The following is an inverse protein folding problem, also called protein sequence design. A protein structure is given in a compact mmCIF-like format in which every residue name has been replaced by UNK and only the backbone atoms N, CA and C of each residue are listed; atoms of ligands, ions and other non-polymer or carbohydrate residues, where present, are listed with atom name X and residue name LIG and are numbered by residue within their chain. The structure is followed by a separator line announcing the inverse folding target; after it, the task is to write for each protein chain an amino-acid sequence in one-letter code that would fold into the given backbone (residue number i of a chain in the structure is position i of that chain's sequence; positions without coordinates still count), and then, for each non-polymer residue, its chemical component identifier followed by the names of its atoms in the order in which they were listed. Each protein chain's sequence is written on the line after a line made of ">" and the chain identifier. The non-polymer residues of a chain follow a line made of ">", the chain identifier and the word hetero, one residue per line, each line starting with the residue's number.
data_IF_374644086629
#
_entry.id   IF_374644086629
#
_cell.length_a   1.000
_cell.length_b   1.000
_cell.length_c   1.000
_cell.angle_alpha   90.00
_cell.angle_beta   90.00
_cell.angle_gamma   90.00
#
_symmetry.space_group_name_H-M   'P 1'
#
loop_
_entity.id
_entity.type
_entity.pdbx_description
1 polymer ?
2 non-polymer ?
3 non-polymer ?
4 water ?
#
# COMPACT_ATOMS: atom_id res chain seq x y z
N UNK A 8 33.44 -8.15 -19.11
CA UNK A 8 32.15 -8.54 -18.53
C UNK A 8 31.13 -7.38 -18.55
N UNK A 9 30.03 -7.56 -19.27
CA UNK A 9 28.94 -6.57 -19.34
C UNK A 9 28.21 -6.48 -18.01
N UNK A 10 27.50 -5.37 -17.80
CA UNK A 10 26.58 -5.25 -16.68
C UNK A 10 25.55 -6.41 -16.63
N UNK A 11 25.09 -6.87 -17.77
CA UNK A 11 24.09 -7.96 -17.82
C UNK A 11 24.72 -9.33 -17.55
N UNK A 12 25.85 -9.62 -18.20
CA UNK A 12 26.61 -10.83 -17.95
C UNK A 12 26.96 -10.99 -16.49
N UNK A 13 27.28 -9.87 -15.84
CA UNK A 13 27.85 -9.94 -14.50
C UNK A 13 26.80 -10.47 -13.54
N UNK A 14 25.59 -9.92 -13.63
CA UNK A 14 24.46 -10.32 -12.81
C UNK A 14 24.07 -11.80 -13.02
N UNK A 15 23.93 -12.20 -14.27
CA UNK A 15 23.70 -13.57 -14.68
C UNK A 15 24.78 -14.53 -14.14
N UNK A 16 26.05 -14.10 -14.15
CA UNK A 16 27.15 -14.91 -13.62
C UNK A 16 27.24 -14.85 -12.10
N UNK A 17 26.85 -13.74 -11.48
CA UNK A 17 26.85 -13.67 -10.00
C UNK A 17 25.63 -14.36 -9.35
N UNK A 18 24.61 -14.66 -10.17
CA UNK A 18 23.31 -15.17 -9.72
C UNK A 18 22.49 -14.25 -8.83
N UNK A 19 22.67 -12.94 -9.00
CA UNK A 19 22.16 -11.97 -8.01
C UNK A 19 21.99 -10.58 -8.63
N UNK A 20 20.78 -10.01 -8.51
CA UNK A 20 20.56 -8.61 -8.86
C UNK A 20 20.61 -7.69 -7.60
N UNK A 21 21.72 -6.95 -7.45
CA UNK A 21 21.97 -6.00 -6.36
C UNK A 21 21.22 -4.73 -6.67
N UNK A 22 20.25 -4.39 -5.81
CA UNK A 22 19.41 -3.19 -6.02
C UNK A 22 19.44 -2.27 -4.80
N UNK A 23 19.56 -0.96 -5.03
CA UNK A 23 19.57 -0.04 -3.88
C UNK A 23 18.27 0.75 -3.85
N UNK A 24 17.83 1.06 -2.65
CA UNK A 24 16.52 1.71 -2.45
C UNK A 24 16.49 2.47 -1.09
N UNK A 25 15.37 3.17 -0.85
CA UNK A 25 15.14 3.95 0.37
C UNK A 25 14.44 3.06 1.37
N UNK A 26 14.61 3.35 2.66
CA UNK A 26 13.77 2.72 3.65
C UNK A 26 12.41 3.45 3.76
N UNK A 27 11.35 2.77 3.30
CA UNK A 27 10.01 3.31 3.28
C UNK A 27 9.11 2.22 2.75
N UNK A 28 7.84 2.22 3.19
CA UNK A 28 6.93 1.19 2.71
C UNK A 28 6.48 1.49 1.27
N UNK A 29 6.68 2.74 0.83
CA UNK A 29 6.54 3.01 -0.59
C UNK A 29 7.47 2.15 -1.42
N UNK A 30 8.68 1.88 -0.90
CA UNK A 30 9.78 1.30 -1.68
C UNK A 30 10.16 -0.09 -1.22
N UNK A 31 10.51 -0.21 0.06
CA UNK A 31 10.84 -1.51 0.66
C UNK A 31 10.60 -1.50 2.17
N UNK A 32 10.07 -2.61 2.67
CA UNK A 32 9.60 -2.70 4.04
C UNK A 32 9.67 -4.17 4.49
N UNK A 33 10.06 -4.38 5.75
CA UNK A 33 10.16 -5.73 6.30
C UNK A 33 9.19 -5.92 7.46
N UNK A 34 8.33 -6.93 7.36
CA UNK A 34 7.35 -7.21 8.40
C UNK A 34 7.30 -8.70 8.71
N UNK A 35 6.23 -9.12 9.41
CA UNK A 35 6.06 -10.51 9.77
C UNK A 35 5.72 -11.36 8.55
N UNK A 36 4.77 -10.92 7.75
CA UNK A 36 4.34 -11.68 6.59
C UNK A 36 5.27 -11.51 5.41
N UNK A 37 6.52 -11.19 5.70
CA UNK A 37 7.58 -10.99 4.69
C UNK A 37 7.87 -9.55 4.32
N UNK A 38 8.60 -9.35 3.21
CA UNK A 38 8.87 -8.01 2.67
C UNK A 38 7.84 -7.53 1.61
N UNK A 39 7.67 -6.21 1.52
CA UNK A 39 6.67 -5.61 0.64
C UNK A 39 7.27 -4.31 0.16
N UNK A 40 6.60 -3.69 -0.80
CA UNK A 40 7.06 -2.47 -1.39
C UNK A 40 6.74 -2.44 -2.85
N UNK A 41 6.29 -1.28 -3.31
CA UNK A 41 6.09 -1.12 -4.74
C UNK A 41 7.42 -1.50 -5.42
N UNK A 42 8.51 -0.85 -5.00
CA UNK A 42 9.74 -0.96 -5.74
C UNK A 42 10.28 -2.38 -5.62
N UNK A 43 10.23 -2.89 -4.38
CA UNK A 43 10.65 -4.25 -4.04
C UNK A 43 9.95 -5.30 -4.86
N UNK A 44 8.61 -5.29 -4.82
CA UNK A 44 7.82 -6.24 -5.62
C UNK A 44 8.20 -6.11 -7.10
N UNK A 45 8.47 -4.91 -7.58
CA UNK A 45 8.81 -4.70 -9.01
C UNK A 45 10.22 -5.21 -9.33
N UNK A 46 11.19 -4.81 -8.51
CA UNK A 46 12.59 -5.23 -8.73
C UNK A 46 12.68 -6.72 -8.48
N UNK A 47 11.83 -7.24 -7.60
CA UNK A 47 11.77 -8.69 -7.37
C UNK A 47 11.36 -9.44 -8.63
N UNK A 48 10.40 -8.88 -9.38
CA UNK A 48 9.93 -9.52 -10.62
C UNK A 48 10.94 -9.33 -11.72
N UNK A 49 11.80 -8.34 -11.59
CA UNK A 49 12.86 -8.17 -12.57
C UNK A 49 13.98 -9.22 -12.35
N UNK A 50 14.37 -9.46 -11.10
CA UNK A 50 15.35 -10.52 -10.74
C UNK A 50 14.82 -11.93 -11.14
N UNK A 51 13.54 -12.14 -10.94
CA UNK A 51 12.85 -13.29 -11.47
C UNK A 51 12.95 -13.41 -13.00
N UNK A 52 12.75 -12.30 -13.72
CA UNK A 52 12.83 -12.32 -15.21
C UNK A 52 14.21 -12.81 -15.66
N UNK A 53 15.26 -12.37 -14.96
CA UNK A 53 16.65 -12.71 -15.33
C UNK A 53 17.19 -14.05 -14.82
N UNK A 54 16.41 -14.73 -13.97
CA UNK A 54 16.85 -16.01 -13.36
C UNK A 54 17.59 -15.84 -12.03
N UNK A 55 17.70 -14.60 -11.56
CA UNK A 55 18.56 -14.28 -10.42
C UNK A 55 17.82 -13.99 -9.13
N UNK A 56 18.56 -14.18 -8.04
CA UNK A 56 18.09 -13.76 -6.73
C UNK A 56 18.31 -12.25 -6.57
N UNK A 57 17.25 -11.54 -6.21
CA UNK A 57 17.34 -10.14 -5.76
C UNK A 57 18.04 -9.97 -4.38
N UNK A 58 18.84 -8.92 -4.23
CA UNK A 58 19.37 -8.50 -2.92
C UNK A 58 19.13 -7.01 -2.82
N UNK A 59 18.41 -6.61 -1.76
CA UNK A 59 18.07 -5.21 -1.46
C UNK A 59 19.08 -4.59 -0.50
N UNK A 60 19.59 -3.38 -0.79
CA UNK A 60 20.28 -2.55 0.21
C UNK A 60 19.45 -1.30 0.45
N UNK A 61 19.79 -0.53 1.48
CA UNK A 61 19.20 0.78 1.75
C UNK A 61 20.23 1.87 1.99
N UNK A 62 19.99 3.02 1.39
CA UNK A 62 20.75 4.23 1.64
C UNK A 62 20.08 5.04 2.76
N UNK A 63 20.79 5.95 3.39
CA UNK A 63 20.21 6.73 4.50
C UNK A 63 19.57 8.04 4.06
N UNK A 64 20.05 8.57 2.94
CA UNK A 64 19.44 9.70 2.26
C UNK A 64 19.70 9.47 0.78
N UNK A 65 19.30 10.42 -0.06
CA UNK A 65 19.37 10.24 -1.51
C UNK A 65 20.73 10.59 -2.15
N UNK A 66 21.49 11.54 -1.61
CA UNK A 66 22.88 11.72 -2.07
C UNK A 66 23.65 10.39 -1.91
N UNK A 67 23.52 9.72 -0.77
CA UNK A 67 24.18 8.43 -0.53
C UNK A 67 23.57 7.29 -1.35
N UNK A 68 22.29 7.39 -1.70
CA UNK A 68 21.71 6.38 -2.60
C UNK A 68 22.36 6.51 -3.97
N UNK A 69 22.53 7.73 -4.45
CA UNK A 69 23.15 7.91 -5.76
C UNK A 69 24.66 7.57 -5.77
N UNK A 70 25.31 7.86 -4.64
CA UNK A 70 26.73 7.58 -4.45
C UNK A 70 27.05 6.14 -4.71
N UNK A 71 26.34 5.24 -4.04
CA UNK A 71 26.54 3.79 -4.16
C UNK A 71 26.61 3.24 -5.58
N UNK A 72 25.87 3.85 -6.50
CA UNK A 72 25.95 3.46 -7.91
C UNK A 72 27.33 3.70 -8.52
N UNK A 73 28.09 4.62 -7.92
CA UNK A 73 29.43 4.93 -8.40
C UNK A 73 30.47 4.04 -7.74
N UNK A 74 30.09 3.40 -6.64
CA UNK A 74 30.99 2.51 -5.91
C UNK A 74 31.31 1.25 -6.72
N UNK A 75 32.51 0.73 -6.54
CA UNK A 75 32.93 -0.48 -7.25
C UNK A 75 32.29 -1.72 -6.66
N UNK A 76 31.58 -2.46 -7.49
CA UNK A 76 30.91 -3.68 -7.05
C UNK A 76 29.64 -3.39 -6.26
N UNK A 77 29.16 -2.16 -6.36
CA UNK A 77 27.95 -1.75 -5.65
C UNK A 77 26.63 -2.27 -6.25
N UNK A 78 25.57 -1.46 -6.15
CA UNK A 78 24.29 -1.85 -6.65
C UNK A 78 24.23 -1.77 -8.16
N UNK A 79 23.64 -2.78 -8.81
CA UNK A 79 23.23 -2.64 -10.23
C UNK A 79 22.30 -1.45 -10.41
N UNK A 80 21.34 -1.26 -9.55
CA UNK A 80 20.38 -0.19 -9.86
C UNK A 80 19.66 0.38 -8.64
N UNK A 81 19.09 1.57 -8.78
CA UNK A 81 18.23 2.13 -7.74
C UNK A 81 16.77 2.11 -8.18
N UNK A 82 15.91 1.50 -7.37
CA UNK A 82 14.49 1.35 -7.62
C UNK A 82 13.88 1.99 -6.38
N UNK A 83 13.46 3.24 -6.52
CA UNK A 83 13.26 4.07 -5.31
C UNK A 83 12.28 5.24 -5.46
N UNK A 84 11.25 5.11 -6.32
CA UNK A 84 10.42 6.26 -6.69
C UNK A 84 11.24 7.51 -7.07
N UNK A 85 12.38 7.33 -7.70
CA UNK A 85 13.13 8.45 -8.21
C UNK A 85 12.47 8.99 -9.47
N UNK A 86 12.55 10.29 -9.65
CA UNK A 86 12.04 10.89 -10.86
C UNK A 86 13.27 11.56 -11.51
N UNK A 87 13.43 11.46 -12.85
CA UNK A 87 14.74 11.78 -13.45
C UNK A 87 15.25 13.23 -13.22
N UNK A 88 16.54 13.45 -13.53
CA UNK A 88 17.21 14.74 -13.31
C UNK A 88 16.94 15.74 -14.42
N UNK A 89 16.56 16.95 -14.05
CA UNK A 89 16.26 18.03 -15.01
C UNK A 89 17.49 18.59 -15.73
N UNK A 90 18.68 18.33 -15.17
CA UNK A 90 19.97 18.79 -15.72
C UNK A 90 21.00 17.64 -15.93
N UNK A 91 22.27 17.99 -16.13
CA UNK A 91 23.28 17.03 -16.64
C UNK A 91 24.34 16.50 -15.63
N UNK A 92 24.26 15.21 -15.32
CA UNK A 92 25.23 14.57 -14.44
C UNK A 92 25.66 13.22 -15.00
N UNK A 93 26.92 13.13 -15.41
CA UNK A 93 27.44 11.95 -16.11
C UNK A 93 27.47 10.68 -15.27
N UNK A 94 27.28 10.80 -13.96
CA UNK A 94 27.36 9.66 -13.02
C UNK A 94 26.06 8.82 -12.85
N UNK A 95 24.98 9.19 -13.55
CA UNK A 95 23.73 8.48 -13.44
C UNK A 95 22.94 8.48 -14.74
N UNK A 96 22.33 7.32 -15.04
CA UNK A 96 21.35 7.15 -16.13
C UNK A 96 20.03 6.64 -15.56
N UNK A 97 18.96 6.85 -16.31
CA UNK A 97 17.58 6.54 -15.92
C UNK A 97 16.85 5.67 -16.96
N UNK A 98 16.10 4.69 -16.50
CA UNK A 98 15.27 3.88 -17.40
C UNK A 98 14.15 4.74 -17.99
N UNK A 99 13.39 4.15 -18.92
CA UNK A 99 12.05 4.63 -19.20
C UNK A 99 11.24 4.84 -17.91
N UNK A 100 10.45 5.91 -17.87
CA UNK A 100 9.45 6.11 -16.80
C UNK A 100 8.39 5.01 -16.78
N UNK A 101 8.05 4.57 -15.57
CA UNK A 101 7.08 3.50 -15.34
C UNK A 101 5.87 3.94 -14.51
N UNK A 102 5.72 5.22 -14.26
CA UNK A 102 4.58 5.69 -13.46
C UNK A 102 4.48 7.22 -13.44
N UNK A 103 3.29 7.70 -13.78
CA UNK A 103 2.96 9.12 -13.81
C UNK A 103 2.48 9.71 -12.49
N UNK A 104 3.38 10.38 -11.77
CA UNK A 104 3.02 11.08 -10.51
C UNK A 104 3.20 12.57 -10.75
N UNK A 105 2.51 13.39 -9.96
CA UNK A 105 2.53 14.86 -10.05
C UNK A 105 3.10 15.34 -8.73
N UNK A 106 4.16 16.17 -8.75
CA UNK A 106 4.59 16.81 -7.48
C UNK A 106 3.48 17.70 -7.03
N UNK A 107 3.20 17.70 -5.73
CA UNK A 107 2.15 18.58 -5.21
C UNK A 107 2.60 19.26 -3.96
N UNK A 108 2.22 20.53 -3.83
CA UNK A 108 2.54 21.24 -2.62
C UNK A 108 1.54 20.79 -1.56
N UNK A 109 2.05 20.49 -0.36
CA UNK A 109 1.22 19.96 0.71
C UNK A 109 1.06 20.96 1.86
N UNK A 110 -0.19 21.15 2.28
CA UNK A 110 -0.51 22.00 3.44
C UNK A 110 -1.40 21.35 4.50
N UNK A 111 -1.50 22.01 5.65
CA UNK A 111 -2.36 21.60 6.74
C UNK A 111 -3.75 22.20 6.51
N UNK A 112 -4.77 21.33 6.48
CA UNK A 112 -6.18 21.73 6.28
C UNK A 112 -6.58 22.91 7.15
N UNK A 113 -7.38 23.82 6.60
CA UNK A 113 -7.81 25.01 7.30
C UNK A 113 -6.77 26.12 7.51
N UNK A 114 -5.46 25.85 7.29
CA UNK A 114 -4.41 26.90 7.38
C UNK A 114 -4.46 27.70 6.08
N UNK A 115 -3.64 28.76 5.96
CA UNK A 115 -3.68 29.59 4.75
C UNK A 115 -3.41 28.71 3.52
N UNK A 116 -4.27 28.80 2.52
CA UNK A 116 -4.15 27.99 1.30
C UNK A 116 -3.30 28.62 0.18
N UNK A 117 -2.03 28.17 0.04
CA UNK A 117 -1.24 28.57 -1.13
C UNK A 117 -1.88 28.11 -2.44
N UNK A 118 -1.94 28.98 -3.43
CA UNK A 118 -2.57 28.58 -4.67
C UNK A 118 -1.67 28.82 -5.88
N UNK A 119 -0.66 29.64 -5.69
CA UNK A 119 0.35 29.89 -6.71
C UNK A 119 1.72 29.93 -6.03
N UNK A 120 2.81 29.75 -6.82
CA UNK A 120 4.22 29.85 -6.39
C UNK A 120 4.55 31.03 -5.49
N UNK A 121 4.04 32.23 -5.80
CA UNK A 121 4.28 33.41 -4.92
C UNK A 121 4.09 33.05 -3.43
N UNK A 122 2.94 32.42 -3.14
CA UNK A 122 2.44 32.01 -1.80
C UNK A 122 3.39 31.16 -0.98
N UNK A 123 4.32 30.49 -1.67
CA UNK A 123 5.35 29.70 -0.99
C UNK A 123 6.38 30.64 -0.36
N UNK A 124 6.29 31.94 -0.69
CA UNK A 124 7.21 32.92 -0.09
C UNK A 124 6.89 33.05 1.40
N UNK A 125 7.97 33.18 2.20
CA UNK A 125 7.89 33.32 3.62
C UNK A 125 7.19 32.20 4.34
N UNK A 126 7.42 30.96 3.89
CA UNK A 126 6.94 29.78 4.62
C UNK A 126 8.07 28.84 5.07
N UNK A 127 7.90 28.23 6.23
CA UNK A 127 8.74 27.10 6.65
C UNK A 127 8.43 25.89 5.75
N UNK A 128 9.40 25.60 4.87
CA UNK A 128 9.27 24.52 3.91
C UNK A 128 10.40 23.53 4.08
N UNK A 129 10.04 22.26 4.30
CA UNK A 129 11.04 21.20 4.25
C UNK A 129 10.88 20.16 3.16
N UNK A 130 12.05 19.69 2.74
CA UNK A 130 12.22 18.84 1.62
C UNK A 130 13.48 17.99 1.85
N UNK A 131 13.55 16.86 1.14
CA UNK A 131 14.71 15.99 1.17
C UNK A 131 15.87 16.55 0.35
N UNK A 132 17.00 16.74 1.02
CA UNK A 132 18.23 17.08 0.28
C UNK A 132 18.48 15.99 -0.78
N UNK A 133 18.80 16.41 -2.00
CA UNK A 133 19.11 15.48 -3.10
C UNK A 133 17.91 15.06 -3.90
N UNK A 134 16.74 15.60 -3.54
CA UNK A 134 15.50 15.23 -4.22
C UNK A 134 15.29 16.08 -5.47
N UNK A 135 14.55 15.57 -6.44
CA UNK A 135 13.99 16.41 -7.51
C UNK A 135 13.21 17.55 -6.90
N UNK A 136 12.58 17.29 -5.76
CA UNK A 136 11.73 18.33 -5.17
C UNK A 136 12.58 19.53 -4.75
N UNK A 137 13.67 19.26 -4.03
CA UNK A 137 14.66 20.27 -3.69
C UNK A 137 14.99 21.09 -4.94
N UNK A 138 15.17 20.41 -6.06
CA UNK A 138 15.60 21.08 -7.29
C UNK A 138 14.58 21.96 -7.96
N UNK A 139 13.30 21.60 -7.86
CA UNK A 139 12.20 22.43 -8.34
C UNK A 139 12.08 23.72 -7.51
N UNK A 140 12.46 23.65 -6.24
CA UNK A 140 12.48 24.84 -5.37
C UNK A 140 13.63 25.84 -5.72
N UNK A 141 14.87 25.36 -5.85
CA UNK A 141 15.99 26.19 -6.30
C UNK A 141 15.65 26.98 -7.57
N UNK A 142 15.06 26.31 -8.55
CA UNK A 142 14.61 26.95 -9.82
C UNK A 142 13.62 28.13 -9.63
N UNK A 143 12.56 27.88 -8.87
CA UNK A 143 11.67 28.93 -8.36
C UNK A 143 12.38 29.98 -7.51
N UNK A 144 13.48 29.62 -6.84
CA UNK A 144 14.21 30.60 -6.01
C UNK A 144 14.93 31.66 -6.87
N UNK A 145 15.17 31.29 -8.13
CA UNK A 145 15.66 32.20 -9.15
C UNK A 145 14.60 33.24 -9.52
N UNK A 146 13.40 32.75 -9.79
CA UNK A 146 12.24 33.59 -9.99
C UNK A 146 11.91 34.38 -8.71
N UNK A 147 11.90 33.70 -7.58
CA UNK A 147 11.54 34.37 -6.35
C UNK A 147 12.68 34.36 -5.32
N UNK A 148 13.49 35.43 -5.30
CA UNK A 148 14.71 35.41 -4.46
C UNK A 148 14.38 35.36 -2.97
N UNK A 149 13.15 35.71 -2.62
CA UNK A 149 12.69 35.74 -1.22
C UNK A 149 12.21 34.39 -0.68
N UNK A 150 12.35 33.35 -1.50
CA UNK A 150 11.93 32.00 -1.13
C UNK A 150 12.97 31.33 -0.20
N UNK A 151 12.50 30.79 0.90
CA UNK A 151 13.35 30.04 1.82
C UNK A 151 12.79 28.63 1.89
N UNK A 152 13.70 27.65 1.91
CA UNK A 152 13.29 26.25 2.12
C UNK A 152 14.48 25.48 2.72
N UNK A 153 14.12 24.50 3.53
CA UNK A 153 15.06 23.68 4.25
C UNK A 153 15.29 22.36 3.48
N UNK A 154 16.58 22.03 3.31
CA UNK A 154 17.01 20.79 2.69
C UNK A 154 17.58 19.90 3.78
N UNK A 155 16.97 18.74 3.99
CA UNK A 155 17.31 17.85 5.10
C UNK A 155 17.77 16.48 4.62
N UNK A 156 18.91 16.03 5.15
CA UNK A 156 19.55 14.78 4.84
C UNK A 156 19.13 13.67 5.82
N UNK A 157 18.33 14.01 6.84
CA UNK A 157 18.05 13.10 7.96
C UNK A 157 16.69 12.41 7.89
N UNK A 158 15.73 13.11 7.29
CA UNK A 158 14.31 12.72 7.30
C UNK A 158 13.89 12.02 6.01
N UNK A 159 12.78 11.29 6.08
CA UNK A 159 12.17 10.72 4.90
C UNK A 159 10.83 11.43 4.59
N UNK A 160 10.20 11.04 3.48
CA UNK A 160 8.90 11.59 3.05
C UNK A 160 7.83 11.48 4.15
N UNK A 161 7.77 10.35 4.83
CA UNK A 161 6.79 10.15 5.93
C UNK A 161 6.96 11.20 7.04
N UNK A 162 8.20 11.59 7.28
CA UNK A 162 8.52 12.59 8.32
C UNK A 162 8.08 13.97 7.89
N UNK A 163 8.32 14.34 6.63
CA UNK A 163 7.87 15.62 6.06
C UNK A 163 6.35 15.84 6.16
N UNK A 164 5.58 14.78 5.99
CA UNK A 164 4.12 14.83 6.02
C UNK A 164 3.60 14.89 7.44
N UNK A 165 4.25 14.15 8.33
CA UNK A 165 3.96 14.27 9.75
C UNK A 165 4.07 15.71 10.21
N UNK A 166 5.10 16.39 9.69
CA UNK A 166 5.47 17.75 10.16
C UNK A 166 4.40 18.71 9.78
N UNK A 167 3.87 18.54 8.57
CA UNK A 167 2.81 19.42 8.08
C UNK A 167 1.53 19.10 8.82
N UNK A 168 1.37 17.83 9.18
CA UNK A 168 0.15 17.38 9.85
C UNK A 168 -0.04 18.07 11.19
N UNK A 169 1.05 18.32 11.90
CA UNK A 169 0.97 18.80 13.28
C UNK A 169 1.59 20.21 13.39
N UNK A 170 2.02 20.75 12.27
CA UNK A 170 2.37 22.17 12.19
C UNK A 170 3.79 22.62 12.54
N UNK A 171 4.73 21.69 12.68
CA UNK A 171 6.15 22.05 12.87
C UNK A 171 6.70 22.64 11.56
N UNK A 172 5.98 22.35 10.46
CA UNK A 172 6.25 23.06 9.21
C UNK A 172 4.93 23.41 8.53
N UNK A 173 4.94 24.39 7.63
CA UNK A 173 3.73 24.80 6.91
C UNK A 173 3.50 23.90 5.71
N UNK A 174 4.55 23.69 4.92
CA UNK A 174 4.46 23.08 3.58
C UNK A 174 5.59 22.08 3.28
N UNK A 175 5.27 21.14 2.39
CA UNK A 175 6.29 20.34 1.73
C UNK A 175 5.93 20.09 0.28
N UNK A 176 6.90 19.54 -0.44
CA UNK A 176 6.72 19.10 -1.84
C UNK A 176 6.99 17.60 -1.90
N UNK A 177 6.02 16.85 -2.39
CA UNK A 177 6.13 15.38 -2.51
C UNK A 177 5.32 14.91 -3.72
N UNK A 178 5.68 13.76 -4.25
CA UNK A 178 4.98 13.17 -5.40
C UNK A 178 3.63 12.67 -4.93
N UNK A 179 2.63 12.80 -5.78
CA UNK A 179 1.22 12.52 -5.43
C UNK A 179 0.96 11.06 -5.03
N UNK A 180 1.72 10.12 -5.59
CA UNK A 180 1.56 8.71 -5.23
C UNK A 180 1.79 8.43 -3.77
N UNK A 181 2.87 8.99 -3.22
CA UNK A 181 3.26 8.78 -1.82
C UNK A 181 2.45 9.63 -0.87
N UNK A 182 1.95 10.75 -1.39
CA UNK A 182 0.95 11.53 -0.67
C UNK A 182 -0.27 10.68 -0.35
N UNK A 183 -0.88 10.12 -1.39
CA UNK A 183 -2.04 9.19 -1.28
C UNK A 183 -1.74 7.97 -0.41
N UNK A 184 -0.55 7.37 -0.57
CA UNK A 184 -0.11 6.31 0.35
C UNK A 184 -0.16 6.77 1.79
N UNK A 185 0.24 8.01 2.01
CA UNK A 185 0.41 8.57 3.36
C UNK A 185 -0.81 9.24 3.92
N UNK A 186 -1.84 9.44 3.11
CA UNK A 186 -3.05 10.14 3.54
C UNK A 186 -3.83 9.38 4.60
N UNK A 187 -3.54 8.08 4.74
CA UNK A 187 -4.26 7.24 5.69
C UNK A 187 -3.59 7.30 7.05
N UNK A 188 -2.58 8.14 7.19
CA UNK A 188 -1.95 8.32 8.52
C UNK A 188 -2.05 9.77 8.99
N UNK A 189 -2.10 10.69 8.04
CA UNK A 189 -2.05 12.11 8.39
C UNK A 189 -3.33 12.81 8.00
N UNK A 190 -4.25 12.91 8.97
CA UNK A 190 -5.63 13.32 8.66
C UNK A 190 -5.79 14.77 8.24
N UNK A 191 -4.82 15.64 8.55
CA UNK A 191 -4.89 17.09 8.27
C UNK A 191 -4.16 17.54 7.01
N UNK A 192 -3.36 16.64 6.47
CA UNK A 192 -2.55 16.90 5.30
C UNK A 192 -3.41 17.03 4.02
N UNK A 193 -3.14 18.08 3.23
CA UNK A 193 -3.88 18.33 1.99
C UNK A 193 -3.04 18.90 0.86
N UNK A 194 -3.56 18.75 -0.36
CA UNK A 194 -2.88 19.13 -1.61
C UNK A 194 -3.21 20.58 -1.96
N UNK A 195 -2.20 21.43 -1.90
CA UNK A 195 -2.42 22.85 -2.06
C UNK A 195 -2.63 23.19 -3.52
N UNK A 196 -1.81 22.63 -4.40
CA UNK A 196 -2.02 22.72 -5.85
C UNK A 196 -0.97 21.83 -6.49
N UNK A 197 -1.09 21.60 -7.79
CA UNK A 197 -0.07 20.83 -8.51
C UNK A 197 1.07 21.72 -9.02
N UNK A 198 2.29 21.41 -8.57
CA UNK A 198 3.51 22.15 -8.92
C UNK A 198 4.20 21.47 -10.11
N UNK A 199 3.51 21.36 -11.24
CA UNK A 199 3.99 20.60 -12.41
C UNK A 199 2.98 19.59 -12.96
N UNK A 200 3.45 18.77 -13.92
CA UNK A 200 2.67 17.65 -14.51
C UNK A 200 3.21 16.32 -14.05
N UNK A 201 2.59 15.25 -14.57
CA UNK A 201 2.90 13.88 -14.17
C UNK A 201 4.24 13.31 -14.70
N UNK A 202 5.35 14.03 -14.44
CA UNK A 202 6.68 13.44 -14.68
C UNK A 202 6.69 12.01 -14.07
N UNK A 203 7.55 11.16 -14.60
CA UNK A 203 7.48 9.78 -14.19
C UNK A 203 8.62 9.32 -13.33
N UNK A 204 8.35 8.28 -12.55
CA UNK A 204 9.40 7.59 -11.83
C UNK A 204 10.26 6.78 -12.80
N UNK A 205 11.57 6.74 -12.56
CA UNK A 205 12.44 5.85 -13.33
C UNK A 205 13.48 5.21 -12.40
N UNK A 206 13.93 4.00 -12.75
CA UNK A 206 15.08 3.41 -12.05
C UNK A 206 16.40 4.02 -12.51
N UNK A 207 17.34 4.13 -11.57
CA UNK A 207 18.60 4.75 -11.90
C UNK A 207 19.68 3.70 -11.98
N UNK A 208 20.50 3.84 -13.00
CA UNK A 208 21.69 3.01 -13.19
C UNK A 208 22.95 3.91 -13.26
N UNK A 209 24.10 3.39 -12.84
CA UNK A 209 25.29 4.21 -12.91
C UNK A 209 25.47 4.77 -14.32
N UNK A 210 26.06 5.95 -14.42
CA UNK A 210 26.43 6.49 -15.74
C UNK A 210 27.24 5.55 -16.63
N UNK A 211 27.15 5.77 -17.93
CA UNK A 211 27.96 4.99 -18.86
C UNK A 211 27.26 4.76 -20.20
N UNK A 212 27.99 4.08 -21.07
CA UNK A 212 27.52 3.71 -22.39
C UNK A 212 27.22 2.19 -22.59
N UNK A 213 27.49 1.38 -21.55
CA UNK A 213 27.03 -0.02 -21.50
C UNK A 213 25.50 -0.09 -21.29
N UNK A 214 24.81 -0.84 -22.14
CA UNK A 214 23.33 -0.90 -22.07
C UNK A 214 22.80 -2.29 -21.83
N UNK A 215 23.68 -3.25 -21.62
CA UNK A 215 23.23 -4.62 -21.61
C UNK A 215 22.01 -4.76 -20.66
N UNK A 216 22.15 -4.28 -19.43
CA UNK A 216 21.12 -4.41 -18.44
C UNK A 216 20.03 -3.35 -18.58
N UNK A 217 20.44 -2.12 -18.92
CA UNK A 217 19.47 -1.05 -19.17
C UNK A 217 18.43 -1.43 -20.23
N UNK A 218 18.86 -2.01 -21.35
CA UNK A 218 17.84 -2.43 -22.36
C UNK A 218 16.86 -3.43 -21.75
N UNK A 219 17.41 -4.37 -20.97
CA UNK A 219 16.58 -5.34 -20.28
C UNK A 219 15.65 -4.77 -19.22
N UNK A 220 16.13 -3.76 -18.47
CA UNK A 220 15.28 -3.06 -17.53
C UNK A 220 14.13 -2.44 -18.34
N UNK A 221 14.48 -1.75 -19.44
CA UNK A 221 13.47 -1.16 -20.32
C UNK A 221 12.57 -2.20 -20.99
N UNK A 222 13.11 -3.33 -21.43
CA UNK A 222 12.21 -4.38 -21.97
C UNK A 222 11.23 -4.87 -20.89
N UNK A 223 11.74 -5.08 -19.67
CA UNK A 223 10.91 -5.50 -18.52
C UNK A 223 9.76 -4.57 -18.12
N UNK A 224 10.06 -3.27 -18.13
CA UNK A 224 9.07 -2.22 -17.83
C UNK A 224 8.02 -2.07 -18.91
N UNK A 225 8.42 -2.20 -20.17
CA UNK A 225 7.46 -2.20 -21.25
C UNK A 225 6.54 -3.46 -21.17
N UNK A 226 7.13 -4.61 -20.82
CA UNK A 226 6.30 -5.80 -20.56
C UNK A 226 5.35 -5.57 -19.36
N UNK A 227 5.88 -4.98 -18.29
CA UNK A 227 5.10 -4.76 -17.09
C UNK A 227 3.82 -3.90 -17.37
N UNK A 228 3.96 -2.92 -18.25
CA UNK A 228 2.87 -2.06 -18.71
C UNK A 228 1.90 -2.85 -19.55
N UNK A 229 2.44 -3.80 -20.31
CA UNK A 229 1.61 -4.63 -21.19
C UNK A 229 0.65 -5.54 -20.45
N UNK A 230 1.04 -5.98 -19.26
CA UNK A 230 0.27 -6.93 -18.42
C UNK A 230 -0.44 -6.35 -17.17
N UNK A 231 -0.45 -5.04 -17.01
CA UNK A 231 -1.12 -4.44 -15.87
C UNK A 231 -0.40 -4.47 -14.55
N UNK A 232 0.83 -5.03 -14.50
CA UNK A 232 1.61 -5.19 -13.24
C UNK A 232 1.84 -3.88 -12.46
N UNK A 233 2.20 -2.82 -13.16
CA UNK A 233 2.46 -1.53 -12.52
C UNK A 233 1.13 -0.98 -11.99
N UNK A 234 0.08 -1.13 -12.80
CA UNK A 234 -1.26 -0.67 -12.41
C UNK A 234 -1.73 -1.37 -11.13
N UNK A 235 -1.56 -2.72 -11.04
CA UNK A 235 -1.84 -3.51 -9.80
C UNK A 235 -1.00 -3.09 -8.56
N UNK A 236 0.28 -2.76 -8.77
CA UNK A 236 1.18 -2.36 -7.65
C UNK A 236 0.77 -0.96 -7.24
N UNK A 237 0.51 -0.10 -8.25
CA UNK A 237 -0.01 1.23 -7.97
C UNK A 237 -1.25 1.21 -7.06
N UNK A 238 -2.26 0.38 -7.39
CA UNK A 238 -3.48 0.22 -6.53
C UNK A 238 -3.21 -0.31 -5.12
N UNK A 239 -2.32 -1.28 -4.99
CA UNK A 239 -2.02 -1.78 -3.65
C UNK A 239 -1.34 -0.75 -2.77
N UNK A 240 -0.29 -0.12 -3.30
CA UNK A 240 0.56 0.78 -2.52
C UNK A 240 0.12 2.21 -2.54
N UNK A 241 -0.32 2.70 -3.71
CA UNK A 241 -0.66 4.13 -3.92
C UNK A 241 -2.14 4.45 -4.26
N UNK A 242 -3.07 3.52 -4.09
CA UNK A 242 -4.46 3.80 -4.50
C UNK A 242 -5.45 3.94 -3.37
N UNK A 243 -4.96 4.18 -2.14
CA UNK A 243 -5.85 4.38 -1.01
C UNK A 243 -6.96 5.43 -1.25
N UNK A 244 -6.60 6.61 -1.76
CA UNK A 244 -7.53 7.71 -2.00
C UNK A 244 -8.47 7.39 -3.15
N UNK A 245 -7.87 6.82 -4.19
CA UNK A 245 -8.52 6.40 -5.41
C UNK A 245 -9.60 5.36 -5.07
N UNK A 246 -9.19 4.36 -4.29
CA UNK A 246 -10.05 3.26 -3.89
C UNK A 246 -10.97 3.56 -2.73
N UNK A 247 -10.44 3.99 -1.59
CA UNK A 247 -11.27 4.23 -0.38
C UNK A 247 -12.11 5.50 -0.46
N UNK A 248 -11.77 6.41 -1.40
CA UNK A 248 -12.35 7.77 -1.52
C UNK A 248 -11.57 8.74 -0.61
N UNK A 249 -11.45 10.02 -0.99
CA UNK A 249 -10.70 11.03 -0.17
C UNK A 249 -11.19 11.01 1.27
N UNK A 250 -12.51 11.08 1.46
CA UNK A 250 -13.08 11.16 2.81
C UNK A 250 -12.79 9.92 3.64
N UNK A 251 -12.92 8.76 3.01
CA UNK A 251 -12.50 7.50 3.63
C UNK A 251 -11.04 7.48 4.08
N UNK A 252 -10.13 8.02 3.24
CA UNK A 252 -8.68 8.01 3.52
C UNK A 252 -8.31 8.82 4.77
N UNK A 253 -8.79 10.06 4.87
CA UNK A 253 -8.40 10.92 6.00
C UNK A 253 -9.14 10.56 7.28
N UNK A 254 -10.38 10.11 7.17
CA UNK A 254 -11.08 9.71 8.36
C UNK A 254 -10.43 8.46 8.90
N UNK A 255 -10.07 7.54 8.01
CA UNK A 255 -9.36 6.37 8.46
C UNK A 255 -8.19 6.86 9.28
N UNK A 256 -7.42 7.80 8.74
CA UNK A 256 -6.29 8.40 9.51
C UNK A 256 -6.68 8.97 10.88
N UNK A 257 -7.84 9.65 10.95
CA UNK A 257 -8.42 10.12 12.23
C UNK A 257 -8.65 8.95 13.21
N UNK A 258 -9.30 7.90 12.71
CA UNK A 258 -9.64 6.72 13.50
C UNK A 258 -8.45 5.91 13.95
N UNK A 259 -7.42 5.81 13.10
CA UNK A 259 -6.16 5.18 13.48
C UNK A 259 -5.58 5.81 14.75
N UNK A 260 -5.65 7.14 14.81
CA UNK A 260 -5.03 7.92 15.89
C UNK A 260 -5.98 8.10 17.09
N UNK A 261 -7.29 8.20 16.83
CA UNK A 261 -8.26 8.48 17.90
C UNK A 261 -8.99 7.25 18.47
N UNK A 262 -9.26 6.26 17.62
CA UNK A 262 -9.95 5.06 18.06
C UNK A 262 -9.05 3.84 18.34
N UNK A 263 -8.14 3.48 17.42
CA UNK A 263 -7.31 2.25 17.60
C UNK A 263 -6.50 2.10 18.90
N UNK A 264 -5.98 3.20 19.47
CA UNK A 264 -5.21 2.93 20.69
C UNK A 264 -6.06 2.32 21.79
N UNK A 265 -7.33 2.70 21.85
CA UNK A 265 -8.27 2.11 22.82
C UNK A 265 -8.50 0.59 22.74
N UNK A 266 -8.14 -0.06 21.63
CA UNK A 266 -8.50 -1.47 21.41
C UNK A 266 -7.37 -2.37 21.00
N UNK A 267 -6.27 -1.72 20.58
CA UNK A 267 -5.10 -2.37 20.02
C UNK A 267 -4.65 -3.50 20.91
N UNK A 268 -4.50 -3.20 22.20
CA UNK A 268 -4.17 -4.20 23.20
C UNK A 268 -5.04 -5.46 23.09
N UNK A 269 -6.35 -5.29 22.93
CA UNK A 269 -7.21 -6.42 22.84
C UNK A 269 -7.03 -7.14 21.53
N UNK A 270 -6.92 -6.37 20.46
CA UNK A 270 -6.56 -6.96 19.16
C UNK A 270 -5.33 -7.80 19.26
N UNK A 271 -4.35 -7.35 20.04
CA UNK A 271 -3.09 -8.09 20.15
C UNK A 271 -3.21 -9.35 21.02
N UNK A 272 -3.97 -9.28 22.12
CA UNK A 272 -4.08 -10.45 22.96
C UNK A 272 -4.83 -11.60 22.20
N UNK A 273 -5.85 -11.25 21.40
CA UNK A 273 -6.56 -12.28 20.61
C UNK A 273 -5.65 -12.92 19.56
N UNK A 274 -4.86 -12.09 18.91
CA UNK A 274 -3.88 -12.58 17.96
C UNK A 274 -2.94 -13.66 18.49
N UNK A 275 -2.44 -13.45 19.71
CA UNK A 275 -1.34 -14.26 20.32
C UNK A 275 -1.43 -15.79 20.23
N UNK A 276 -2.54 -16.34 20.69
CA UNK A 276 -2.75 -17.79 20.66
C UNK A 276 -3.34 -18.24 19.33
N UNK A 277 -4.37 -17.52 18.88
CA UNK A 277 -5.02 -17.84 17.62
C UNK A 277 -4.04 -17.78 16.45
N UNK A 278 -2.78 -17.48 16.77
CA UNK A 278 -1.74 -17.39 15.75
C UNK A 278 -2.21 -16.59 14.54
N UNK A 279 -3.12 -15.65 14.78
CA UNK A 279 -3.67 -14.81 13.72
C UNK A 279 -3.20 -13.37 13.86
N UNK A 280 -2.53 -12.86 12.83
CA UNK A 280 -2.03 -11.49 12.83
C UNK A 280 -3.09 -10.56 13.42
N UNK A 281 -2.74 -9.91 14.53
CA UNK A 281 -3.67 -8.98 15.18
C UNK A 281 -4.14 -7.86 14.22
N UNK A 282 -3.24 -7.44 13.31
CA UNK A 282 -3.52 -6.36 12.34
C UNK A 282 -4.59 -6.75 11.33
N UNK A 283 -4.68 -8.04 11.03
CA UNK A 283 -5.75 -8.60 10.17
C UNK A 283 -7.03 -8.50 10.93
N UNK A 284 -6.94 -8.83 12.22
CA UNK A 284 -8.06 -8.81 13.12
C UNK A 284 -8.64 -7.40 13.25
N UNK A 285 -7.74 -6.41 13.44
CA UNK A 285 -8.16 -5.01 13.57
C UNK A 285 -8.79 -4.50 12.26
N UNK A 286 -8.27 -4.98 11.15
CA UNK A 286 -8.80 -4.61 9.83
C UNK A 286 -10.26 -5.04 9.69
N UNK A 287 -10.57 -6.30 10.03
CA UNK A 287 -11.98 -6.74 10.19
C UNK A 287 -12.75 -5.77 11.09
N UNK A 288 -12.17 -5.47 12.27
CA UNK A 288 -12.68 -4.44 13.18
C UNK A 288 -13.04 -3.15 12.43
N UNK A 289 -12.05 -2.60 11.69
CA UNK A 289 -12.24 -1.33 11.01
C UNK A 289 -13.34 -1.41 9.97
N UNK A 290 -13.32 -2.39 9.07
CA UNK A 290 -14.42 -2.59 8.08
C UNK A 290 -15.79 -2.84 8.73
N UNK A 291 -15.78 -3.50 9.88
CA UNK A 291 -17.07 -3.85 10.51
C UNK A 291 -17.74 -2.62 11.19
N UNK A 292 -16.95 -1.88 11.95
CA UNK A 292 -17.52 -0.76 12.70
C UNK A 292 -16.63 0.48 12.81
N UNK A 293 -15.55 0.59 12.04
CA UNK A 293 -14.65 1.75 12.16
C UNK A 293 -14.20 1.91 13.63
N UNK A 294 -14.00 0.79 14.31
CA UNK A 294 -13.50 0.75 15.70
C UNK A 294 -14.42 1.49 16.65
N UNK A 295 -15.71 1.14 16.57
CA UNK A 295 -16.76 1.76 17.38
C UNK A 295 -17.46 0.67 18.18
N UNK A 296 -17.03 0.48 19.46
CA UNK A 296 -17.56 -0.56 20.33
C UNK A 296 -19.07 -0.52 20.38
N UNK A 297 -19.63 0.67 20.34
CA UNK A 297 -21.03 0.85 20.67
C UNK A 297 -21.95 0.76 19.49
N UNK A 298 -21.39 0.52 18.31
CA UNK A 298 -22.17 0.50 17.05
C UNK A 298 -23.17 -0.65 16.91
N UNK A 299 -24.31 -0.28 16.34
CA UNK A 299 -25.39 -1.18 16.07
C UNK A 299 -25.85 -0.87 14.66
N UNK A 300 -26.44 -1.83 13.97
CA UNK A 300 -27.12 -1.52 12.70
C UNK A 300 -28.61 -1.92 12.73
N UNK A 301 -29.26 -1.93 11.58
CA UNK A 301 -30.69 -2.27 11.53
C UNK A 301 -30.95 -3.68 10.97
N UNK A 302 -29.96 -4.58 11.13
CA UNK A 302 -29.92 -5.87 10.37
C UNK A 302 -29.46 -7.12 11.16
N UNK A 303 -29.21 -6.95 12.45
CA UNK A 303 -29.00 -8.04 13.35
C UNK A 303 -27.60 -8.14 13.90
N UNK A 304 -26.78 -7.12 13.65
CA UNK A 304 -25.39 -7.09 14.18
C UNK A 304 -25.01 -5.88 15.05
N UNK A 305 -24.34 -6.15 16.16
CA UNK A 305 -23.96 -5.11 17.08
C UNK A 305 -22.46 -5.26 17.33
N UNK A 306 -21.84 -4.17 17.77
CA UNK A 306 -20.49 -4.20 18.33
C UNK A 306 -19.32 -3.98 17.38
N UNK A 307 -18.12 -3.98 17.97
CA UNK A 307 -16.89 -3.71 17.25
C UNK A 307 -16.66 -4.62 16.00
N UNK A 308 -16.98 -5.91 16.12
CA UNK A 308 -16.80 -6.87 15.03
C UNK A 308 -18.16 -7.26 14.45
N UNK A 309 -19.22 -6.54 14.82
CA UNK A 309 -20.52 -6.72 14.20
C UNK A 309 -20.90 -8.18 14.24
N UNK A 310 -21.32 -8.61 15.41
CA UNK A 310 -21.66 -10.01 15.65
C UNK A 310 -23.18 -10.16 15.74
N UNK A 311 -23.70 -11.28 15.26
CA UNK A 311 -25.09 -11.62 15.51
C UNK A 311 -25.20 -12.19 16.90
N UNK A 312 -26.43 -12.23 17.39
CA UNK A 312 -26.71 -12.64 18.74
C UNK A 312 -26.37 -14.12 18.82
N UNK A 313 -26.65 -14.87 17.76
CA UNK A 313 -26.35 -16.30 17.75
C UNK A 313 -24.83 -16.62 17.73
N UNK A 314 -24.03 -15.76 17.10
CA UNK A 314 -22.58 -15.94 17.08
C UNK A 314 -22.02 -15.56 18.46
N UNK A 315 -22.52 -14.46 18.99
CA UNK A 315 -22.10 -14.00 20.29
C UNK A 315 -22.43 -15.09 21.32
N UNK A 316 -23.64 -15.65 21.22
CA UNK A 316 -24.02 -16.79 22.04
C UNK A 316 -23.04 -17.99 21.93
N UNK A 317 -22.79 -18.47 20.71
CA UNK A 317 -21.85 -19.58 20.49
C UNK A 317 -20.34 -19.33 20.88
N UNK A 318 -19.89 -18.08 20.86
CA UNK A 318 -18.50 -17.70 21.15
C UNK A 318 -18.36 -17.32 22.59
N UNK A 319 -19.51 -17.23 23.25
CA UNK A 319 -19.58 -17.05 24.68
C UNK A 319 -19.41 -15.61 25.07
N UNK A 320 -19.95 -14.75 24.20
CA UNK A 320 -19.96 -13.32 24.42
C UNK A 320 -21.21 -12.95 25.24
N UNK A 321 -20.92 -12.39 26.42
CA UNK A 321 -21.87 -11.85 27.37
C UNK A 321 -22.47 -10.53 26.87
N UNK A 322 -21.62 -9.66 26.34
CA UNK A 322 -22.02 -8.29 25.97
C UNK A 322 -21.35 -7.95 24.65
N UNK A 323 -22.14 -8.05 23.59
CA UNK A 323 -21.68 -7.72 22.23
C UNK A 323 -21.14 -6.30 22.11
N UNK A 324 -21.43 -5.46 23.12
CA UNK A 324 -21.04 -4.04 23.10
C UNK A 324 -19.77 -3.75 23.88
N UNK A 325 -19.23 -4.78 24.52
CA UNK A 325 -17.96 -4.63 25.18
C UNK A 325 -16.89 -4.86 24.13
N UNK A 326 -15.91 -3.93 24.01
CA UNK A 326 -14.87 -4.00 23.00
C UNK A 326 -14.08 -5.30 23.06
N UNK A 327 -13.56 -5.65 24.23
CA UNK A 327 -12.72 -6.83 24.41
C UNK A 327 -13.47 -8.08 23.98
N UNK A 328 -14.66 -8.24 24.55
CA UNK A 328 -15.51 -9.40 24.32
C UNK A 328 -16.02 -9.52 22.88
N UNK A 329 -16.34 -8.39 22.25
CA UNK A 329 -16.64 -8.38 20.82
C UNK A 329 -15.44 -8.86 19.97
N UNK A 330 -14.28 -8.29 20.21
CA UNK A 330 -13.03 -8.68 19.51
C UNK A 330 -12.74 -10.18 19.67
N UNK A 331 -12.81 -10.67 20.91
CA UNK A 331 -12.60 -12.07 21.23
C UNK A 331 -13.56 -13.00 20.47
N UNK A 332 -14.87 -12.75 20.58
CA UNK A 332 -15.85 -13.54 19.84
C UNK A 332 -15.62 -13.46 18.35
N UNK A 333 -15.40 -12.23 17.86
CA UNK A 333 -15.24 -11.97 16.41
C UNK A 333 -13.94 -12.52 15.85
N UNK A 334 -12.87 -12.43 16.63
CA UNK A 334 -11.58 -13.09 16.30
C UNK A 334 -11.69 -14.63 16.37
N UNK A 335 -12.21 -15.18 17.48
CA UNK A 335 -12.54 -16.64 17.54
C UNK A 335 -13.39 -17.11 16.33
N UNK A 336 -14.33 -16.28 15.90
CA UNK A 336 -15.24 -16.64 14.81
C UNK A 336 -14.57 -16.65 13.45
N UNK A 337 -13.70 -15.69 13.18
CA UNK A 337 -12.91 -15.74 11.95
C UNK A 337 -12.06 -16.99 11.87
N UNK A 338 -11.44 -17.37 12.99
CA UNK A 338 -10.58 -18.55 13.01
C UNK A 338 -11.40 -19.84 12.95
N UNK A 339 -12.64 -19.80 13.42
CA UNK A 339 -13.45 -21.01 13.34
C UNK A 339 -13.77 -21.29 11.86
N UNK A 340 -14.11 -20.22 11.15
CA UNK A 340 -14.42 -20.24 9.70
C UNK A 340 -13.17 -20.58 8.88
N UNK A 341 -12.09 -19.85 9.11
CA UNK A 341 -10.81 -20.22 8.49
C UNK A 341 -10.65 -21.73 8.65
N UNK A 342 -10.84 -22.26 9.87
CA UNK A 342 -10.57 -23.69 10.11
C UNK A 342 -11.54 -24.64 9.40
N UNK A 343 -12.81 -24.25 9.26
CA UNK A 343 -13.81 -25.02 8.49
C UNK A 343 -13.65 -25.08 6.97
N UNK A 344 -12.79 -24.26 6.39
CA UNK A 344 -12.61 -24.33 4.94
C UNK A 344 -12.03 -25.68 4.50
N UNK A 345 -12.39 -26.15 3.27
CA UNK A 345 -11.77 -27.42 2.89
C UNK A 345 -10.26 -27.41 2.98
N UNK A 346 -9.69 -28.56 3.31
CA UNK A 346 -8.26 -28.78 3.44
C UNK A 346 -7.48 -28.37 2.18
N UNK A 347 -8.14 -28.51 1.03
CA UNK A 347 -7.58 -28.13 -0.27
C UNK A 347 -7.22 -26.65 -0.41
N UNK A 348 -7.83 -25.75 0.38
CA UNK A 348 -7.50 -24.34 0.26
C UNK A 348 -6.30 -24.03 1.15
N UNK A 349 -5.26 -23.45 0.52
CA UNK A 349 -3.96 -23.14 1.15
C UNK A 349 -3.73 -21.66 1.41
N UNK A 350 -3.09 -21.38 2.52
CA UNK A 350 -2.55 -20.04 2.73
C UNK A 350 -1.68 -19.54 1.56
N UNK A 351 -1.70 -18.24 1.30
CA UNK A 351 -2.46 -17.28 2.08
C UNK A 351 -3.94 -17.17 1.58
N UNK A 352 -4.23 -17.77 0.43
CA UNK A 352 -5.59 -17.79 -0.14
C UNK A 352 -6.62 -18.18 0.95
N UNK A 353 -6.23 -19.05 1.89
CA UNK A 353 -7.12 -19.53 2.94
C UNK A 353 -7.69 -18.35 3.71
N UNK A 354 -6.80 -17.44 4.14
CA UNK A 354 -7.25 -16.33 4.95
C UNK A 354 -8.23 -15.45 4.20
N UNK A 355 -8.05 -15.30 2.88
CA UNK A 355 -8.92 -14.44 2.09
C UNK A 355 -10.30 -15.08 1.86
N UNK A 356 -10.33 -16.39 1.65
CA UNK A 356 -11.61 -17.13 1.62
C UNK A 356 -12.31 -17.05 2.98
N UNK A 357 -11.54 -16.96 4.06
CA UNK A 357 -12.18 -16.88 5.37
C UNK A 357 -12.82 -15.51 5.60
N UNK A 358 -12.18 -14.45 5.09
CA UNK A 358 -12.73 -13.11 5.13
C UNK A 358 -14.06 -13.10 4.42
N UNK A 359 -14.11 -13.82 3.30
CA UNK A 359 -15.32 -13.80 2.45
C UNK A 359 -16.48 -14.58 3.08
N UNK A 360 -16.23 -15.76 3.63
CA UNK A 360 -17.31 -16.49 4.37
C UNK A 360 -17.79 -15.74 5.61
N UNK A 361 -16.84 -15.01 6.24
CA UNK A 361 -17.15 -14.06 7.29
C UNK A 361 -18.19 -12.99 6.89
N UNK A 362 -18.15 -12.50 5.66
CA UNK A 362 -19.18 -11.56 5.18
C UNK A 362 -20.40 -12.24 4.57
N UNK A 363 -20.22 -13.37 3.90
CA UNK A 363 -21.31 -13.91 3.09
C UNK A 363 -21.83 -15.23 3.64
N UNK A 364 -20.97 -15.92 4.41
CA UNK A 364 -21.28 -17.27 4.88
C UNK A 364 -20.76 -18.45 4.06
N UNK A 365 -20.54 -19.55 4.75
CA UNK A 365 -20.06 -20.81 4.17
C UNK A 365 -20.89 -21.35 3.01
N UNK A 366 -22.21 -21.23 3.07
CA UNK A 366 -23.06 -21.86 2.07
C UNK A 366 -22.82 -21.18 0.75
N UNK A 367 -22.89 -19.87 0.79
CA UNK A 367 -22.80 -19.06 -0.41
C UNK A 367 -21.41 -19.08 -0.97
N UNK A 368 -20.41 -19.12 -0.13
CA UNK A 368 -19.04 -19.20 -0.58
C UNK A 368 -18.76 -20.51 -1.31
N UNK A 369 -19.18 -21.62 -0.70
CA UNK A 369 -19.24 -22.88 -1.41
C UNK A 369 -19.84 -22.81 -2.82
N UNK A 370 -20.93 -22.08 -3.03
CA UNK A 370 -21.57 -22.01 -4.37
C UNK A 370 -20.66 -21.29 -5.37
N UNK A 371 -20.01 -20.21 -4.93
CA UNK A 371 -19.09 -19.53 -5.84
C UNK A 371 -17.88 -20.42 -6.14
N UNK A 372 -17.38 -21.15 -5.15
CA UNK A 372 -16.35 -22.18 -5.37
C UNK A 372 -16.78 -23.23 -6.41
N UNK A 373 -18.00 -23.78 -6.24
CA UNK A 373 -18.57 -24.71 -7.20
C UNK A 373 -18.68 -24.09 -8.57
N UNK A 374 -19.14 -22.84 -8.59
CA UNK A 374 -19.22 -22.03 -9.82
C UNK A 374 -17.84 -21.87 -10.47
N UNK A 375 -16.78 -21.68 -9.68
CA UNK A 375 -15.46 -21.57 -10.30
C UNK A 375 -15.07 -22.88 -10.92
N UNK A 376 -15.48 -23.98 -10.30
CA UNK A 376 -15.10 -25.29 -10.84
C UNK A 376 -15.70 -25.60 -12.21
N UNK A 377 -17.01 -25.33 -12.33
CA UNK A 377 -17.76 -25.47 -13.61
C UNK A 377 -17.23 -24.62 -14.73
N UNK A 378 -16.64 -23.47 -14.38
CA UNK A 378 -16.04 -22.58 -15.39
C UNK A 378 -14.60 -22.90 -15.70
N UNK A 379 -14.12 -24.06 -15.24
CA UNK A 379 -12.73 -24.48 -15.52
C UNK A 379 -11.67 -23.80 -14.65
N UNK A 380 -12.11 -23.00 -13.68
CA UNK A 380 -11.19 -22.30 -12.78
C UNK A 380 -10.83 -23.11 -11.51
N UNK A 381 -9.83 -22.65 -10.74
CA UNK A 381 -9.42 -23.33 -9.50
C UNK A 381 -10.19 -22.74 -8.31
N UNK A 382 -11.05 -23.57 -7.67
CA UNK A 382 -11.87 -23.17 -6.51
C UNK A 382 -11.10 -23.07 -5.17
N UNK A 383 -9.79 -23.36 -5.24
CA UNK A 383 -8.84 -23.29 -4.11
C UNK A 383 -7.99 -22.04 -4.27
N UNK A 384 -8.19 -21.35 -5.40
CA UNK A 384 -7.52 -20.05 -5.65
C UNK A 384 -8.43 -18.86 -5.51
N UNK A 385 -8.01 -17.93 -4.65
CA UNK A 385 -8.85 -16.80 -4.33
C UNK A 385 -9.15 -15.86 -5.50
N UNK A 386 -8.13 -15.55 -6.31
CA UNK A 386 -8.33 -14.63 -7.45
C UNK A 386 -9.36 -15.28 -8.42
N UNK A 387 -9.42 -16.60 -8.41
CA UNK A 387 -10.32 -17.34 -9.28
C UNK A 387 -11.75 -17.18 -8.75
N UNK A 388 -11.95 -17.44 -7.47
CA UNK A 388 -13.33 -17.49 -6.91
C UNK A 388 -13.93 -16.09 -6.65
N UNK A 389 -13.06 -15.13 -6.38
CA UNK A 389 -13.44 -13.74 -6.34
C UNK A 389 -14.09 -13.27 -7.66
N UNK A 390 -13.68 -13.81 -8.80
CA UNK A 390 -14.35 -13.50 -10.10
C UNK A 390 -15.76 -14.06 -10.19
N UNK A 391 -16.10 -15.00 -9.31
CA UNK A 391 -17.41 -15.64 -9.34
C UNK A 391 -18.39 -14.96 -8.36
N UNK A 392 -17.87 -14.50 -7.22
CA UNK A 392 -18.71 -13.96 -6.19
C UNK A 392 -19.78 -13.01 -6.76
N UNK A 393 -19.36 -11.92 -7.48
CA UNK A 393 -20.34 -10.98 -8.08
C UNK A 393 -21.50 -11.68 -8.81
N UNK A 394 -21.16 -12.77 -9.50
CA UNK A 394 -22.11 -13.52 -10.22
C UNK A 394 -23.27 -14.07 -9.37
N UNK A 395 -23.06 -14.23 -8.06
CA UNK A 395 -24.14 -14.70 -7.15
C UNK A 395 -25.31 -13.71 -7.09
N UNK A 396 -25.11 -12.54 -7.68
CA UNK A 396 -26.14 -11.50 -7.74
C UNK A 396 -26.72 -11.40 -9.13
N UNK A 397 -26.32 -12.32 -10.02
CA UNK A 397 -26.79 -12.32 -11.43
C UNK A 397 -27.75 -13.48 -11.72
N UNK A 398 -28.94 -13.14 -12.25
CA UNK A 398 -30.03 -14.10 -12.55
C UNK A 398 -29.52 -15.41 -13.15
N UNK A 399 -28.83 -15.29 -14.27
CA UNK A 399 -28.43 -16.46 -15.04
C UNK A 399 -27.54 -17.30 -14.13
N UNK A 400 -26.90 -16.67 -13.15
CA UNK A 400 -25.93 -17.41 -12.34
C UNK A 400 -26.51 -17.92 -11.00
N UNK A 401 -27.23 -17.08 -10.26
CA UNK A 401 -27.73 -17.58 -8.96
C UNK A 401 -28.76 -18.72 -9.10
N UNK A 402 -29.47 -18.73 -10.22
CA UNK A 402 -30.58 -19.68 -10.47
C UNK A 402 -30.07 -21.09 -10.66
N UNK A 403 -28.72 -21.19 -10.72
CA UNK A 403 -27.91 -22.43 -10.89
C UNK A 403 -27.14 -22.85 -9.63
N UNK A 404 -27.29 -22.08 -8.54
CA UNK A 404 -26.62 -22.37 -7.29
C UNK A 404 -27.62 -23.10 -6.40
N UNK A 405 -27.13 -23.91 -5.45
CA UNK A 405 -27.96 -24.50 -4.40
C UNK A 405 -28.65 -23.46 -3.46
N UNK A 406 -27.92 -22.37 -3.15
CA UNK A 406 -28.36 -21.34 -2.19
C UNK A 406 -28.70 -20.00 -2.82
N UNK A 407 -28.83 -19.92 -4.13
CA UNK A 407 -29.32 -18.71 -4.78
C UNK A 407 -28.61 -17.39 -4.52
N UNK A 408 -29.41 -16.32 -4.58
CA UNK A 408 -28.93 -14.94 -4.63
C UNK A 408 -28.07 -14.60 -3.43
N UNK A 409 -27.01 -13.83 -3.67
CA UNK A 409 -26.24 -13.22 -2.59
C UNK A 409 -25.47 -12.02 -3.09
N UNK A 410 -25.24 -11.07 -2.19
CA UNK A 410 -24.52 -9.85 -2.48
C UNK A 410 -23.02 -10.16 -2.55
N UNK A 411 -22.62 -10.68 -3.70
CA UNK A 411 -21.28 -11.15 -3.89
C UNK A 411 -20.31 -10.01 -4.07
N UNK A 412 -20.80 -8.92 -4.67
CA UNK A 412 -20.00 -7.69 -4.94
C UNK A 412 -19.67 -7.03 -3.62
N UNK A 413 -20.65 -6.90 -2.73
CA UNK A 413 -20.38 -6.43 -1.37
C UNK A 413 -19.26 -7.29 -0.77
N UNK A 414 -19.36 -8.60 -0.97
CA UNK A 414 -18.39 -9.51 -0.40
C UNK A 414 -16.96 -9.31 -0.97
N UNK A 415 -16.83 -9.15 -2.29
CA UNK A 415 -15.54 -8.75 -2.90
C UNK A 415 -15.03 -7.40 -2.35
N UNK A 416 -15.92 -6.42 -2.14
CA UNK A 416 -15.49 -5.15 -1.54
C UNK A 416 -15.00 -5.35 -0.15
N UNK A 417 -15.63 -6.27 0.57
CA UNK A 417 -15.37 -6.49 1.97
C UNK A 417 -13.96 -7.00 2.19
N UNK A 418 -13.59 -8.02 1.43
CA UNK A 418 -12.21 -8.60 1.43
C UNK A 418 -11.12 -7.67 0.86
N UNK A 419 -11.43 -6.92 -0.20
CA UNK A 419 -10.42 -5.97 -0.76
C UNK A 419 -10.13 -4.91 0.32
N UNK A 420 -11.17 -4.31 0.88
CA UNK A 420 -11.00 -3.29 1.88
C UNK A 420 -10.25 -3.79 3.14
N UNK A 421 -10.71 -4.86 3.78
CA UNK A 421 -9.99 -5.49 4.87
C UNK A 421 -8.51 -5.77 4.49
N UNK A 422 -8.28 -6.31 3.30
CA UNK A 422 -6.90 -6.53 2.83
C UNK A 422 -6.08 -5.23 2.71
N UNK A 423 -6.73 -4.14 2.26
CA UNK A 423 -6.11 -2.84 2.20
C UNK A 423 -5.83 -2.23 3.63
N UNK A 424 -6.77 -2.37 4.57
CA UNK A 424 -6.54 -1.82 5.94
C UNK A 424 -5.47 -2.64 6.63
N UNK A 425 -5.52 -3.95 6.43
CA UNK A 425 -4.45 -4.89 6.80
C UNK A 425 -3.09 -4.35 6.33
N UNK A 426 -2.96 -4.00 5.03
CA UNK A 426 -1.70 -3.37 4.48
C UNK A 426 -1.31 -2.11 5.22
N UNK A 427 -2.31 -1.27 5.43
CA UNK A 427 -2.15 0.03 6.07
C UNK A 427 -1.55 -0.06 7.46
N UNK A 428 -2.11 -0.95 8.27
CA UNK A 428 -1.65 -1.17 9.64
C UNK A 428 -0.30 -1.82 9.66
N UNK A 429 -0.03 -2.65 8.65
CA UNK A 429 1.30 -3.24 8.46
C UNK A 429 2.32 -2.17 8.10
N UNK A 430 1.84 -1.08 7.50
CA UNK A 430 2.76 -0.07 6.98
C UNK A 430 2.96 1.14 7.92
N UNK A 431 2.33 1.15 9.08
CA UNK A 431 2.41 2.26 10.00
C UNK A 431 3.86 2.74 10.27
#
# INVERSE_FOLDING_TARGET
>A
GSSEAKAPTALERVQKEGVLRVITRNSPATYFQDRNGETGFEYELAKRFAERLGVELKIETADNLDDLYAQLSREGGPALAAAGLTPGAAADASVRYSHTYLDVTPQIIYRNGQQRPTRPEDLVGKRIMVLKGSSHAEQLAELKKQYPELKYEESDAVEVVDLLRMVDVGDIDLTLVDSNELAMNQVYFPNVRVAFDFGEARGLAWALPGGDDDSLMNEVNAFLDQAKKEGLLQRLKDRYYGHVDVLGYVGAYTFAQHLQQRLPRYESHFKQSGKQLDTDWRLLAAIGYQESLWQPGATSKTGVRGLMMLTNRTAQAMGVSNRLDPKQSIQGGSKYFVQIRSELPESIKEPDRSWFALAAYNIGGAHLEDARKMAEKEGLNPNKWLDVKKMLPRLAQKQWYAKTRYGYARGGETVHFVQNVRRYYDILTWVTQPQ
#
